data_IF_743900912538
#
_entry.id   IF_743900912538
#
_cell.length_a   1.000
_cell.length_b   1.000
_cell.length_c   1.000
_cell.angle_alpha   90.00
_cell.angle_beta   90.00
_cell.angle_gamma   90.00
#
_symmetry.space_group_name_H-M   'P 1'
#
loop_
_entity.id
_entity.type
_entity.pdbx_description
1 polymer ?
#
# COMPACT_ATOMS: atom_id res chain seq x y z
N UNK A 1 -16.82 -8.38 -3.56
CA UNK A 1 -15.78 -7.13 -4.34
C UNK A 1 -15.32 -8.31 -5.33
N UNK A 2 -15.95 -7.76 -6.38
CA UNK A 2 -15.98 -8.76 -7.56
C UNK A 2 -14.25 -8.73 -8.28
N UNK A 3 -14.11 -10.18 -8.30
CA UNK A 3 -12.39 -10.07 -9.02
C UNK A 3 -12.22 -9.70 -9.63
N UNK A 4 -13.11 -9.51 -11.07
CA UNK A 4 -13.50 -9.13 -11.92
C UNK A 4 -12.93 -7.75 -12.38
N UNK A 5 -13.24 -6.97 -11.43
CA UNK A 5 -13.01 -5.02 -11.08
C UNK A 5 -11.46 -5.57 -10.62
N UNK A 6 -10.90 -6.23 -9.37
CA UNK A 6 -9.71 -6.06 -9.55
C UNK A 6 -8.52 -6.74 -10.52
N UNK A 7 -9.10 -7.31 -11.06
CA UNK A 7 -8.25 -7.77 -12.39
C UNK A 7 -7.93 -5.99 -13.24
N UNK A 8 -9.49 -5.46 -13.53
CA UNK A 8 -8.95 -4.60 -14.23
C UNK A 8 -8.28 -3.19 -13.64
N UNK A 9 -8.71 -3.29 -12.10
CA UNK A 9 -7.69 -2.45 -11.19
C UNK A 9 -6.05 -2.87 -11.67
N UNK A 10 -5.85 -3.85 -11.48
CA UNK A 10 -4.07 -4.24 -11.37
C UNK A 10 -3.87 -3.98 -13.34
N UNK A 11 -4.28 -4.10 -13.93
CA UNK A 11 -4.42 -4.19 -15.66
C UNK A 11 -3.86 -2.36 -15.52
N UNK A 12 -4.74 -1.65 -14.90
CA UNK A 12 -4.67 -0.01 -15.68
C UNK A 12 -3.40 0.23 -14.30
N UNK A 13 -3.11 -0.20 -12.91
CA UNK A 13 -2.04 0.09 -12.54
C UNK A 13 -0.82 -0.21 -13.27
N UNK A 14 -0.62 -1.52 -13.46
CA UNK A 14 0.72 -1.84 -14.80
C UNK A 14 0.68 -0.66 -15.66
N UNK A 15 -0.17 -0.10 -16.23
CA UNK A 15 -0.29 0.41 -17.48
C UNK A 15 0.21 1.95 -17.11
N UNK A 16 -0.40 2.61 -15.66
CA UNK A 16 0.16 3.76 -14.96
C UNK A 16 1.57 3.61 -14.80
N UNK A 17 1.88 2.63 -14.38
CA UNK A 17 3.38 2.38 -13.92
C UNK A 17 4.16 2.09 -14.90
N UNK A 18 3.93 1.83 -16.12
CA UNK A 18 5.21 1.19 -17.31
C UNK A 18 4.95 2.84 -18.20
N UNK A 19 4.01 3.47 -18.53
CA UNK A 19 4.03 4.44 -19.12
C UNK A 19 3.94 5.99 -18.75
N UNK A 20 3.56 6.24 -17.24
CA UNK A 20 4.08 7.14 -16.93
C UNK A 20 1.84 8.03 -16.76
N UNK A 21 1.30 7.74 -17.35
CA UNK A 21 0.14 7.92 -18.34
C UNK A 21 -0.94 6.69 -18.06
N UNK A 22 -2.33 6.87 -18.13
CA UNK A 22 -3.42 6.57 -18.50
C UNK A 22 -3.34 6.72 -20.10
N UNK A 23 -3.57 5.81 -20.93
CA UNK A 23 -3.78 6.01 -22.01
C UNK A 23 -4.50 7.09 -22.56
N UNK A 24 -3.87 8.83 -22.97
CA UNK A 24 -5.24 9.88 -23.69
C UNK A 24 -6.28 9.36 -23.92
N UNK A 25 -6.55 8.22 -24.79
CA UNK A 25 -7.81 7.30 -25.36
C UNK A 25 -8.64 6.43 -24.36
N UNK A 26 -8.56 7.21 -23.26
CA UNK A 26 -9.54 5.98 -22.44
C UNK A 26 -10.90 5.60 -23.33
N UNK A 27 -11.16 5.78 -24.50
CA UNK A 27 -12.10 4.92 -25.15
C UNK A 27 -11.72 3.75 -25.52
N UNK A 28 -10.44 3.63 -26.51
CA UNK A 28 -9.72 2.47 -26.73
C UNK A 28 -9.51 1.40 -25.68
N UNK A 29 -9.34 1.87 -24.47
CA UNK A 29 -8.95 0.55 -23.32
C UNK A 29 -10.07 -0.06 -22.70
N UNK A 30 -11.43 1.09 -22.88
CA UNK A 30 -12.72 0.40 -22.81
C UNK A 30 -13.14 -0.54 -23.32
N UNK A 31 -12.84 -0.15 -25.08
CA UNK A 31 -13.20 -1.15 -25.91
C UNK A 31 -12.51 -2.76 -25.70
N UNK A 32 -11.34 -2.22 -25.66
CA UNK A 32 -10.59 -3.61 -25.45
C UNK A 32 -10.86 -4.58 -24.24
N UNK A 33 -11.29 -4.05 -23.22
CA UNK A 33 -11.88 -4.73 -21.88
C UNK A 33 -13.22 -5.11 -22.41
N UNK A 34 -14.01 -4.29 -22.76
CA UNK A 34 -15.04 -5.34 -23.65
C UNK A 34 -15.08 -6.06 -24.44
N UNK A 35 -14.25 -6.49 -25.54
CA UNK A 35 -13.65 -7.25 -26.20
C UNK A 35 -13.08 -8.24 -25.56
N UNK A 36 -12.72 -8.22 -24.13
CA UNK A 36 -12.11 -9.47 -23.41
C UNK A 36 -13.36 -10.24 -22.48
N UNK A 37 -14.72 -9.90 -22.80
CA UNK A 37 -15.71 -10.11 -22.11
C UNK A 37 -15.89 -9.68 -21.05
N UNK A 38 -15.14 -8.06 -20.51
CA UNK A 38 -15.74 -6.99 -19.09
C UNK A 38 -16.97 -6.66 -19.52
N UNK A 39 -17.71 -6.67 -18.38
CA UNK A 39 -18.65 -5.71 -18.38
C UNK A 39 -18.69 -3.81 -18.08
N UNK A 40 -19.66 -3.40 -18.50
CA UNK A 40 -19.59 -1.82 -18.70
C UNK A 40 -19.51 -1.77 -17.34
N UNK A 41 -20.71 -2.03 -16.15
CA UNK A 41 -20.33 -1.64 -15.03
C UNK A 41 -19.09 -2.50 -13.98
N UNK A 42 -18.45 -3.68 -14.66
CA UNK A 42 -17.14 -3.68 -13.70
C UNK A 42 -15.95 -2.78 -14.11
N UNK A 43 -15.64 -2.08 -15.41
CA UNK A 43 -14.91 -1.37 -15.93
C UNK A 43 -15.18 0.21 -15.22
N UNK A 44 -16.38 0.65 -15.27
CA UNK A 44 -16.82 1.80 -14.67
C UNK A 44 -16.43 1.54 -13.13
N UNK A 45 -16.90 0.51 -12.55
CA UNK A 45 -16.31 0.27 -10.67
C UNK A 45 -14.99 0.72 -10.94
N UNK A 46 -14.23 -0.50 -11.66
CA UNK A 46 -12.42 -0.30 -11.49
C UNK A 46 -12.05 1.23 -12.02
N UNK A 47 -12.35 2.13 -13.15
CA UNK A 47 -11.78 3.12 -13.20
C UNK A 47 -12.46 4.44 -12.02
N UNK A 48 -13.62 3.86 -10.89
CA UNK A 48 -13.88 4.95 -10.26
C UNK A 48 -12.74 4.34 -8.95
N UNK A 49 -12.35 2.97 -8.83
CA UNK A 49 -11.37 2.95 -7.82
C UNK A 49 -10.15 3.12 -7.90
N UNK A 50 -9.79 3.43 -9.29
CA UNK A 50 -8.22 4.02 -9.85
C UNK A 50 -8.36 5.24 -9.32
N UNK A 51 -9.32 6.05 -9.62
CA UNK A 51 -9.50 7.65 -9.13
C UNK A 51 -9.93 8.26 -7.94
N UNK A 52 -10.54 6.93 -7.29
CA UNK A 52 -10.71 7.62 -5.96
C UNK A 52 -9.20 7.02 -4.93
N UNK A 53 -8.20 6.45 -5.61
CA UNK A 53 -6.74 6.54 -4.92
C UNK A 53 -6.39 8.45 -5.12
N UNK A 54 -6.33 8.53 -3.39
CA UNK A 54 -5.40 9.81 -3.66
C UNK A 54 -4.19 10.11 -4.15
N UNK A 55 -4.08 10.95 -4.87
CA UNK A 55 -3.99 11.94 -5.88
C UNK A 55 -2.06 11.17 -6.30
N UNK A 56 -2.24 9.86 -7.11
CA UNK A 56 -1.21 9.99 -7.71
C UNK A 56 -1.01 10.91 -8.78
N UNK A 57 -0.44 12.22 -8.18
CA UNK A 57 0.18 13.25 -8.73
C UNK A 57 1.05 13.20 -10.05
N UNK A 58 0.86 12.46 -11.33
CA UNK A 58 1.35 11.90 -12.69
C UNK A 58 1.09 13.31 -13.08
N UNK A 59 1.30 14.63 -12.53
CA UNK A 59 1.44 15.87 -13.12
C UNK A 59 2.60 16.08 -13.91
N UNK A 60 3.07 16.11 -15.47
CA UNK A 60 4.10 16.45 -15.29
C UNK A 60 4.55 17.85 -15.48
N UNK A 61 4.77 18.71 -14.83
CA UNK A 61 5.58 19.81 -14.57
C UNK A 61 5.42 20.92 -13.33
N UNK A 62 5.09 20.28 -12.26
CA UNK A 62 4.89 20.68 -11.01
C UNK A 62 5.52 20.02 -10.23
N UNK A 63 7.05 20.38 -9.78
CA UNK A 63 7.99 19.84 -8.71
C UNK A 63 6.99 19.91 -6.82
N UNK A 64 5.87 19.56 -7.04
CA UNK A 64 5.40 19.59 -5.55
C UNK A 64 6.53 19.11 -5.08
N UNK A 65 7.02 19.41 -3.79
CA UNK A 65 7.90 18.24 -3.17
C UNK A 65 7.40 17.54 -2.66
N UNK A 66 7.54 16.09 -2.71
CA UNK A 66 6.84 14.96 -1.93
C UNK A 66 6.10 15.18 -0.85
N UNK A 67 5.07 14.76 -0.36
CA UNK A 67 4.11 15.10 0.80
C UNK A 67 5.64 14.64 1.75
N UNK A 68 5.48 15.19 2.89
CA UNK A 68 6.59 14.88 3.84
C UNK A 68 6.46 13.71 4.47
N UNK A 69 7.58 12.79 4.76
CA UNK A 69 7.21 11.39 5.14
C UNK A 69 7.70 11.63 6.55
N UNK A 70 7.45 10.58 7.28
CA UNK A 70 7.70 10.60 8.77
C UNK A 70 9.21 9.57 8.54
N UNK A 71 9.59 10.13 9.07
CA UNK A 71 11.42 9.33 9.45
C UNK A 71 11.32 8.52 10.90
N UNK A 72 11.57 7.26 11.06
CA UNK A 72 11.00 6.39 12.23
C UNK A 72 12.73 7.07 12.92
N UNK A 73 12.30 7.86 14.09
CA UNK A 73 13.46 8.13 15.25
C UNK A 73 14.57 6.83 15.47
N UNK A 74 15.67 6.64 16.61
CA UNK A 74 16.15 5.70 16.72
C UNK A 74 15.17 3.94 17.61
N UNK A 75 14.84 5.11 18.74
CA UNK A 75 13.87 4.20 19.24
C UNK A 75 12.99 3.36 18.72
N UNK A 76 11.88 3.69 18.19
CA UNK A 76 10.99 3.32 16.91
C UNK A 76 11.95 2.55 16.25
N UNK A 77 13.31 2.36 15.27
CA UNK A 77 13.92 1.95 14.88
C UNK A 77 13.97 0.28 15.24
N UNK A 78 15.24 0.72 16.80
CA UNK A 78 15.29 -0.23 17.70
C UNK A 78 14.08 -1.31 18.04
N UNK A 79 13.17 -1.29 18.27
CA UNK A 79 12.11 -2.04 18.27
C UNK A 79 11.54 -2.30 17.41
N UNK A 80 11.83 -1.92 16.21
CA UNK A 80 11.22 -2.85 15.20
C UNK A 80 12.16 -3.62 14.24
N UNK A 81 12.05 -4.87 14.15
CA UNK A 81 12.78 -5.74 13.01
C UNK A 81 12.63 -5.00 11.57
N UNK A 82 14.15 -5.33 11.38
CA UNK A 82 14.31 -4.97 9.69
C UNK A 82 13.15 -5.19 8.86
N UNK A 83 12.80 -6.47 8.71
CA UNK A 83 11.22 -6.80 7.80
C UNK A 83 9.92 -6.05 8.51
N UNK A 84 9.95 -5.39 9.46
CA UNK A 84 8.91 -4.66 10.12
C UNK A 84 8.72 -3.25 9.93
N UNK A 85 9.89 -2.49 9.54
CA UNK A 85 10.71 -1.36 9.11
C UNK A 85 10.56 -1.37 7.87
N UNK A 86 11.05 -2.08 6.61
CA UNK A 86 10.84 -2.40 5.51
C UNK A 86 9.20 -2.59 5.08
N UNK A 87 8.17 -3.22 6.06
CA UNK A 87 6.68 -2.87 5.58
C UNK A 87 6.13 -1.72 5.87
N UNK A 88 6.61 -1.36 7.20
CA UNK A 88 5.99 0.39 7.48
C UNK A 88 6.45 1.25 6.29
N UNK A 89 7.69 0.91 5.73
CA UNK A 89 8.05 2.13 4.96
C UNK A 89 7.72 2.08 3.54
N UNK A 90 7.33 0.90 2.99
CA UNK A 90 6.37 0.77 2.05
C UNK A 90 4.95 0.84 2.08
N UNK A 91 4.46 0.65 3.05
CA UNK A 91 2.70 0.76 3.16
C UNK A 91 2.82 2.60 3.15
N UNK A 92 3.84 3.51 3.54
CA UNK A 92 3.72 4.55 3.94
C UNK A 92 3.81 4.67 2.33
N UNK A 93 5.15 4.85 1.68
CA UNK A 93 5.14 5.19 0.19
C UNK A 93 4.36 4.64 -0.42
N UNK A 94 3.42 4.06 -0.46
CA UNK A 94 1.96 3.92 -1.45
C UNK A 94 0.89 4.11 -0.77
N UNK A 95 1.08 5.03 0.53
CA UNK A 95 -0.24 6.11 1.21
C UNK A 95 -1.28 5.17 1.33
N UNK A 96 -0.95 3.69 1.69
CA UNK A 96 -1.77 2.55 2.63
C UNK A 96 -2.37 3.25 3.71
N UNK A 97 -1.15 3.40 4.22
CA UNK A 97 -1.14 3.59 5.80
C UNK A 97 -0.56 5.54 5.94
N UNK A 98 -1.87 6.10 6.71
CA UNK A 98 -1.53 7.70 6.54
C UNK A 98 -0.84 8.21 7.43
N UNK A 99 -0.43 9.45 7.59
CA UNK A 99 0.39 9.57 8.68
C UNK A 99 -0.01 9.44 9.97
N UNK A 100 -1.39 10.05 10.30
CA UNK A 100 -2.01 9.85 11.43
C UNK A 100 -2.29 8.71 11.65
N UNK A 101 -3.02 7.60 11.10
CA UNK A 101 -2.55 5.98 10.94
C UNK A 101 -0.69 5.42 11.94
N UNK A 102 -0.32 5.88 10.98
CA UNK A 102 1.62 5.62 11.14
C UNK A 102 1.80 6.55 12.56
N UNK A 103 0.90 7.19 13.09
CA UNK A 103 1.66 7.97 14.74
C UNK A 103 0.83 7.04 15.21
N UNK A 104 -0.82 6.37 15.16
CA UNK A 104 -1.22 5.76 15.64
C UNK A 104 -0.76 4.48 16.22
N UNK A 105 -0.07 3.68 15.02
CA UNK A 105 0.45 2.62 15.03
C UNK A 105 1.59 2.58 15.99
N UNK A 106 2.72 3.81 15.51
CA UNK A 106 3.80 3.90 16.32
C UNK A 106 3.45 4.02 18.13
N UNK A 107 2.18 4.66 18.41
CA UNK A 107 2.02 4.91 19.87
C UNK A 107 1.54 3.56 20.25
N UNK A 108 1.04 2.71 19.55
CA UNK A 108 0.27 1.08 19.78
C UNK A 108 2.18 0.86 20.21
N UNK A 109 3.11 0.13 19.20
CA UNK A 109 4.33 -0.24 19.48
C UNK A 109 4.79 0.43 20.27
N UNK A 110 4.96 1.54 20.82
CA UNK A 110 5.59 1.94 21.63
C UNK A 110 5.06 1.51 23.23
N UNK A 111 3.83 1.32 23.48
CA UNK A 111 3.09 0.66 24.53
C UNK A 111 3.55 -1.14 24.95
N UNK A 112 4.14 -1.49 23.91
CA UNK A 112 4.00 -3.05 23.83
C UNK A 112 5.27 -2.93 24.51
N UNK A 113 5.21 -4.08 25.74
CA UNK A 113 6.93 -4.64 26.30
C UNK A 113 7.22 -6.04 25.58
N UNK A 114 8.28 -5.34 24.64
CA UNK A 114 8.37 -6.35 23.60
C UNK A 114 10.02 -5.47 23.14
N UNK A 115 10.89 -6.27 23.38
CA UNK A 115 12.54 -5.47 22.64
C UNK A 115 12.22 -5.43 21.60
N UNK A 116 11.97 -6.37 20.85
CA UNK A 116 12.12 -6.49 19.22
C UNK A 116 10.79 -6.67 19.04
N UNK A 117 9.55 -6.25 17.98
CA UNK A 117 8.77 -6.47 17.15
C UNK A 117 8.49 -7.00 15.98
N UNK A 118 7.96 -7.86 15.56
CA UNK A 118 8.09 -8.10 13.96
C UNK A 118 6.84 -8.36 13.22
N UNK A 119 6.81 -8.66 11.82
CA UNK A 119 5.77 -8.31 10.96
C UNK A 119 4.46 -8.65 11.60
N UNK A 120 4.33 -10.06 11.58
CA UNK A 120 3.10 -10.48 12.68
C UNK A 120 3.11 -9.59 13.57
N UNK A 121 2.96 -8.70 14.43
CA UNK A 121 2.86 -7.98 15.17
C UNK A 121 2.27 -6.22 14.44
N UNK A 122 3.03 -6.06 13.24
CA UNK A 122 2.34 -5.23 12.77
C UNK A 122 1.57 -5.22 12.13
N UNK A 123 1.10 -6.79 11.42
CA UNK A 123 0.53 -6.89 10.46
C UNK A 123 -1.30 -6.97 11.55
N UNK A 124 -1.15 -7.54 13.10
CA UNK A 124 -1.88 -7.18 13.89
C UNK A 124 -2.36 -5.62 14.49
N UNK A 125 -1.64 -4.77 14.60
CA UNK A 125 -1.88 -3.87 14.50
C UNK A 125 -2.39 -2.87 13.74
N UNK A 126 -2.32 -3.25 12.63
CA UNK A 126 -2.51 -2.15 11.19
C UNK A 126 -4.08 -2.52 11.26
N UNK A 127 -4.68 -3.80 11.77
CA UNK A 127 -6.09 -4.25 11.52
C UNK A 127 -7.11 -3.46 12.88
N UNK A 128 -6.35 -2.41 13.46
CA UNK A 128 -6.69 -1.71 14.88
C UNK A 128 -6.87 -0.27 14.10
N UNK A 129 -6.02 0.17 13.57
CA UNK A 129 -4.99 1.94 12.89
C UNK A 129 -5.93 1.94 11.50
N UNK A 130 -6.07 1.17 11.07
CA UNK A 130 -6.55 1.10 9.60
C UNK A 130 -8.32 1.00 9.51
N UNK A 131 -9.09 1.83 9.14
CA UNK A 131 -10.24 1.95 9.71
C UNK A 131 -11.15 1.55 7.88
N UNK A 132 -10.17 1.95 6.82
CA UNK A 132 -10.53 1.62 5.63
C UNK A 132 -10.26 0.30 5.15
N UNK A 133 -11.30 -0.70 5.17
CA UNK A 133 -11.01 -2.05 4.84
C UNK A 133 -10.71 -2.18 3.44
N UNK A 134 -10.55 -1.65 2.32
CA UNK A 134 -10.00 -2.33 1.23
C UNK A 134 -8.64 -1.67 1.30
N UNK A 135 -8.00 -0.68 1.71
CA UNK A 135 -6.83 -0.25 2.36
C UNK A 135 -6.26 -1.07 3.57
N UNK A 136 -7.02 -1.55 4.31
CA UNK A 136 -6.68 -2.52 5.62
C UNK A 136 -6.30 -4.38 4.12
N UNK A 137 -7.27 -5.19 3.75
CA UNK A 137 -6.96 -5.92 2.64
C UNK A 137 -5.71 -5.75 1.73
N UNK A 138 -5.63 -4.30 1.07
CA UNK A 138 -4.33 -4.25 0.61
C UNK A 138 -3.23 -4.26 1.51
N UNK A 139 -3.18 -3.87 2.61
CA UNK A 139 -1.86 -3.76 3.47
C UNK A 139 -1.29 -5.23 3.87
N UNK A 140 -2.38 -6.07 3.85
CA UNK A 140 -2.40 -7.68 4.31
C UNK A 140 -2.31 -8.49 3.21
N UNK A 141 -2.80 -8.34 2.29
CA UNK A 141 -2.42 -9.06 1.31
C UNK A 141 -1.36 -8.67 0.20
N UNK A 142 -0.13 -7.86 0.42
CA UNK A 142 1.25 -7.56 0.61
C UNK A 142 1.82 -9.26 0.90
N UNK A 143 2.85 -9.68 -0.52
CA UNK A 143 3.64 -10.72 0.01
C UNK A 143 5.12 -9.92 0.82
N UNK A 144 4.61 -10.24 2.06
CA UNK A 144 5.77 -9.92 2.68
C UNK A 144 6.89 -10.66 2.90
N UNK A 145 6.61 -11.91 2.20
CA UNK A 145 8.10 -12.73 1.92
C UNK A 145 9.50 -12.76 1.40
N UNK A 146 9.79 -11.46 1.01
CA UNK A 146 10.71 -10.71 0.61
C UNK A 146 11.78 -10.24 1.37
N UNK A 147 12.94 -11.20 1.57
CA UNK A 147 13.72 -10.97 2.21
C UNK A 147 14.25 -10.41 3.44
N UNK A 148 14.57 -11.32 4.44
CA UNK A 148 14.97 -11.13 5.84
C UNK A 148 15.88 -12.22 6.28
N UNK A 149 16.50 -13.63 5.78
CA UNK A 149 17.34 -14.33 6.47
C UNK A 149 18.53 -13.68 7.32
N UNK A 150 18.02 -13.64 8.63
CA UNK A 150 18.99 -13.91 9.87
C UNK A 150 18.54 -13.65 10.83
N UNK A 151 18.45 -13.69 11.99
CA UNK A 151 18.93 -15.40 12.75
C UNK A 151 18.68 -15.32 14.00
N UNK A 152 18.03 -16.24 14.15
CA UNK A 152 17.82 -16.45 15.80
C UNK A 152 18.80 -16.97 16.70
N UNK A 153 19.53 -15.77 17.28
CA UNK A 153 20.27 -16.15 18.03
C UNK A 153 19.54 -16.14 19.53
N UNK A 154 18.71 -17.21 20.29
CA UNK A 154 18.64 -17.91 21.33
C UNK A 154 19.79 -17.92 22.28
N UNK A 155 19.98 -16.68 22.42
CA UNK A 155 20.99 -16.69 23.69
C UNK A 155 20.07 -17.18 25.18
N UNK A 156 20.72 -18.48 25.23
CA UNK A 156 20.44 -18.80 26.64
C UNK A 156 21.53 -18.27 27.81
#
# INVERSE_FOLDING_TARGET
>A
MNERVMEIVNLLIKLILQDGRLPDSGATLVNDLLARGYEASEIDAAFNLVFSLPDISLKPGATESPPPRRVLDAEERMKLSVGAQGALETLSRLGIITVGEMDELLFYLSQIDAVELDLPDIMWLLERVIRDRDRLKMALGFDWSTKGRHGRRRVH
#
